data_IF_590049994032
#
_entry.id   IF_590049994032
#
_cell.length_a   1.000
_cell.length_b   1.000
_cell.length_c   1.000
_cell.angle_alpha   90.00
_cell.angle_beta   90.00
_cell.angle_gamma   90.00
#
_symmetry.space_group_name_H-M   'P 1'
#
loop_
_entity.id
_entity.type
_entity.pdbx_description
1 polymer ?
#
# COMPACT_ATOMS: atom_id res chain seq x y z
N UNK A 1 -47.66 -3.43 -29.32
CA UNK A 1 -46.43 -2.51 -28.97
C UNK A 1 -46.15 -4.15 -28.36
N UNK A 2 -45.12 -4.80 -29.42
CA UNK A 2 -44.41 -5.58 -28.03
C UNK A 2 -42.69 -5.60 -28.07
N UNK A 3 -43.09 -6.03 -26.50
CA UNK A 3 -41.70 -6.22 -26.40
C UNK A 3 -40.64 -7.46 -27.30
N UNK A 4 -39.28 -6.90 -27.98
CA UNK A 4 -38.58 -8.03 -28.34
C UNK A 4 -37.91 -8.53 -27.53
N UNK A 5 -37.28 -9.90 -27.80
CA UNK A 5 -36.62 -10.46 -27.18
C UNK A 5 -35.06 -10.51 -26.67
N UNK A 6 -35.10 -10.49 -25.32
CA UNK A 6 -34.08 -9.80 -24.55
C UNK A 6 -32.73 -10.55 -25.06
N UNK A 7 -31.91 -9.67 -25.69
CA UNK A 7 -30.38 -10.41 -26.49
C UNK A 7 -29.67 -11.35 -24.76
N UNK A 8 -29.12 -12.83 -25.22
CA UNK A 8 -28.70 -13.23 -24.17
C UNK A 8 -27.30 -13.04 -24.16
N UNK A 9 -27.34 -12.97 -22.73
CA UNK A 9 -25.75 -12.39 -21.66
C UNK A 9 -24.94 -13.09 -22.54
N UNK A 10 -23.97 -12.72 -23.04
CA UNK A 10 -22.36 -13.20 -23.66
C UNK A 10 -22.04 -14.27 -22.24
N UNK A 11 -21.20 -15.39 -22.67
CA UNK A 11 -21.03 -15.67 -21.96
C UNK A 11 -19.69 -15.27 -20.86
N UNK A 12 -19.32 -15.08 -19.57
CA UNK A 12 -18.71 -14.14 -18.61
C UNK A 12 -16.81 -14.28 -18.86
N UNK A 13 -16.78 -13.09 -19.44
CA UNK A 13 -15.00 -13.38 -20.26
C UNK A 13 -14.49 -14.05 -19.00
N UNK A 14 -13.45 -14.97 -19.56
CA UNK A 14 -12.63 -15.58 -18.49
C UNK A 14 -11.78 -14.32 -18.15
N UNK A 15 -11.90 -14.89 -16.22
CA UNK A 15 -11.05 -14.03 -15.61
C UNK A 15 -9.41 -14.79 -16.04
N UNK A 16 -8.91 -13.74 -16.82
CA UNK A 16 -7.46 -13.61 -16.61
C UNK A 16 -6.80 -13.48 -15.59
N UNK A 17 -6.20 -14.33 -14.65
CA UNK A 17 -5.44 -14.53 -13.44
C UNK A 17 -3.98 -14.02 -13.93
N UNK A 18 -4.27 -12.40 -14.12
CA UNK A 18 -3.45 -11.81 -14.63
C UNK A 18 -1.78 -12.15 -13.69
N UNK A 19 -0.86 -12.71 -13.43
CA UNK A 19 0.47 -12.68 -13.03
C UNK A 19 0.33 -11.96 -12.32
N UNK A 20 0.38 -12.28 -10.88
CA UNK A 20 0.56 -11.36 -9.68
C UNK A 20 2.15 -10.70 -9.38
N UNK A 21 2.13 -9.80 -9.51
CA UNK A 21 4.07 -9.18 -9.41
C UNK A 21 4.40 -10.04 -8.07
N UNK A 22 5.54 -10.64 -7.70
CA UNK A 22 6.14 -11.30 -6.66
C UNK A 22 6.36 -10.04 -5.97
N UNK A 23 6.20 -9.03 -5.79
CA UNK A 23 6.62 -7.85 -5.31
C UNK A 23 5.42 -7.69 -3.76
N UNK A 24 4.48 -7.37 -4.96
CA UNK A 24 2.82 -7.35 -5.18
C UNK A 24 2.50 -8.56 -3.86
N UNK A 25 2.86 -9.40 -3.81
CA UNK A 25 2.43 -10.96 -2.74
C UNK A 25 3.17 -10.82 -1.79
N UNK A 26 4.72 -10.34 -1.60
CA UNK A 26 5.30 -10.32 -0.58
C UNK A 26 4.46 -9.62 -0.03
N UNK A 27 4.39 -8.25 -0.20
CA UNK A 27 3.60 -7.70 0.32
C UNK A 27 1.71 -7.49 1.08
N UNK A 28 1.71 -7.85 0.61
CA UNK A 28 -0.14 -8.47 0.61
C UNK A 28 0.25 -9.87 1.94
N UNK A 29 1.27 -10.42 1.97
CA UNK A 29 1.45 -11.07 3.10
C UNK A 29 2.03 -10.47 4.27
N UNK A 30 2.95 -9.52 3.98
CA UNK A 30 3.40 -8.79 5.51
C UNK A 30 2.34 -8.32 5.85
N UNK A 31 1.05 -7.38 5.43
CA UNK A 31 0.04 -6.82 5.57
C UNK A 31 -0.89 -7.81 6.72
N UNK A 32 -1.08 -8.91 5.79
CA UNK A 32 -1.78 -10.26 6.56
C UNK A 32 -1.20 -10.27 7.57
N UNK A 33 0.19 -10.76 7.87
CA UNK A 33 0.74 -10.93 8.61
C UNK A 33 0.75 -10.02 10.17
N UNK A 34 1.13 -8.92 9.67
CA UNK A 34 0.93 -7.33 10.42
C UNK A 34 -0.78 -7.08 10.46
N UNK A 35 -1.50 -7.50 10.20
CA UNK A 35 -3.35 -7.60 10.57
C UNK A 35 -3.63 -7.60 11.56
N UNK A 36 -2.51 -8.76 12.36
CA UNK A 36 -3.37 -8.49 14.01
C UNK A 36 -2.04 -8.19 14.62
N UNK A 37 -2.32 -7.71 15.87
CA UNK A 37 -1.42 -7.52 17.21
C UNK A 37 -1.14 -5.79 16.98
N UNK A 38 0.23 -5.57 17.94
CA UNK A 38 0.41 -3.79 17.78
C UNK A 38 0.89 -3.11 16.38
N UNK A 39 1.28 -3.97 15.62
CA UNK A 39 1.51 -3.24 14.26
C UNK A 39 0.17 -2.91 13.36
N UNK A 40 -0.06 -1.59 12.94
CA UNK A 40 -0.96 -1.58 11.91
C UNK A 40 -0.37 -0.74 10.68
N UNK A 41 -0.26 -1.46 9.67
CA UNK A 41 0.00 -1.24 8.00
C UNK A 41 -0.72 -0.82 7.37
N UNK A 42 -0.71 -0.04 6.15
CA UNK A 42 -1.18 0.42 5.07
C UNK A 42 -0.72 0.57 4.26
N UNK A 43 -1.19 0.16 2.72
CA UNK A 43 -0.48 0.34 1.59
C UNK A 43 -0.61 2.11 1.17
N UNK A 44 1.10 2.41 0.83
CA UNK A 44 1.35 3.86 0.59
C UNK A 44 1.31 4.03 -0.79
N UNK A 45 0.19 4.54 -1.38
CA UNK A 45 0.54 4.75 -3.32
C UNK A 45 1.29 6.40 -2.68
N UNK A 46 2.16 6.07 -3.94
CA UNK A 46 3.22 7.42 -3.77
C UNK A 46 2.75 7.77 -5.52
N UNK A 47 2.49 9.33 -5.74
CA UNK A 47 2.39 9.47 -7.25
C UNK A 47 1.79 10.52 -7.66
N UNK A 48 1.04 10.83 -8.40
CA UNK A 48 0.47 11.87 -8.63
C UNK A 48 -0.72 11.91 -9.79
N UNK A 49 -2.01 12.54 -10.24
CA UNK A 49 -2.92 12.55 -10.82
C UNK A 49 -3.44 13.72 -10.98
N UNK A 50 -4.35 14.24 -12.31
CA UNK A 50 -4.47 15.29 -12.59
C UNK A 50 -6.16 15.12 -12.08
N UNK A 51 -7.01 15.79 -11.42
CA UNK A 51 -8.34 15.53 -10.89
C UNK A 51 -9.17 16.09 -11.89
N UNK A 52 -10.48 15.38 -11.79
CA UNK A 52 -11.93 15.72 -12.51
C UNK A 52 -11.77 17.56 -13.24
N UNK A 53 -10.75 18.44 -12.32
CA UNK A 53 -11.27 19.90 -12.33
C UNK A 53 -9.99 20.82 -13.12
N UNK A 54 -8.82 19.40 -13.31
CA UNK A 54 -7.19 20.12 -13.94
C UNK A 54 -6.02 20.27 -13.12
N UNK A 55 -6.38 19.88 -11.65
CA UNK A 55 -5.29 20.63 -11.00
C UNK A 55 -4.44 18.90 -10.63
N UNK A 56 -3.66 19.15 -10.28
CA UNK A 56 -2.68 18.33 -10.18
C UNK A 56 -2.38 18.07 -8.49
N UNK A 57 -3.16 16.57 -8.68
CA UNK A 57 -3.16 16.11 -6.97
C UNK A 57 -1.72 15.34 -6.69
N UNK A 58 -0.83 15.51 -5.79
CA UNK A 58 0.23 14.54 -4.97
C UNK A 58 -0.29 13.95 -3.73
N UNK A 59 0.34 12.57 -3.58
CA UNK A 59 -0.67 11.60 -2.66
C UNK A 59 0.75 10.66 -2.17
N UNK A 60 0.42 9.89 -1.20
CA UNK A 60 1.23 9.57 -0.78
C UNK A 60 2.07 10.57 0.26
N UNK A 61 3.40 9.65 1.18
CA UNK A 61 4.18 10.84 1.79
C UNK A 61 4.87 11.71 1.51
N UNK A 62 6.38 11.16 0.05
CA UNK A 62 6.66 11.50 -0.70
C UNK A 62 7.58 10.83 -1.55
N UNK A 63 8.13 11.40 -2.83
CA UNK A 63 8.98 10.17 -3.47
C UNK A 63 9.67 9.23 -2.75
N UNK A 64 9.84 8.06 -3.45
CA UNK A 64 11.21 7.23 -2.60
C UNK A 64 10.36 6.55 -1.18
N UNK A 65 9.15 7.21 -0.69
CA UNK A 65 8.66 6.49 0.66
C UNK A 65 8.25 5.48 0.62
N UNK A 66 8.51 4.50 1.33
CA UNK A 66 8.01 3.03 1.20
C UNK A 66 6.90 2.49 1.32
N UNK A 67 6.73 1.45 0.84
CA UNK A 67 5.36 0.68 -0.01
C UNK A 67 4.27 0.75 0.96
N UNK A 68 4.83 0.60 2.40
CA UNK A 68 3.67 0.36 3.54
C UNK A 68 4.46 1.18 3.95
N UNK A 69 3.64 1.67 5.70
CA UNK A 69 3.35 2.82 5.96
C UNK A 69 2.58 2.07 7.39
N UNK A 70 2.79 2.56 8.59
CA UNK A 70 2.47 2.30 9.74
C UNK A 70 2.85 2.85 11.40
N UNK A 71 1.92 2.76 12.25
CA UNK A 71 2.10 2.79 13.21
C UNK A 71 2.19 0.75 14.27
N UNK A 72 3.18 1.48 15.11
CA UNK A 72 3.14 0.90 16.39
C UNK A 72 2.53 0.84 17.40
N UNK A 73 1.97 0.20 18.17
CA UNK A 73 1.16 0.41 19.50
C UNK A 73 2.40 -0.09 20.61
N UNK A 74 2.84 0.20 21.39
CA UNK A 74 3.34 0.00 22.81
C UNK A 74 2.57 -0.10 23.75
N UNK A 75 2.82 -0.42 24.66
CA UNK A 75 2.54 -0.12 26.74
C UNK A 75 3.69 0.98 26.28
N UNK A 76 2.69 1.64 27.51
CA UNK A 76 3.59 3.04 27.76
C UNK A 76 4.06 2.45 29.51
N UNK A 77 5.78 2.44 29.49
CA UNK A 77 5.88 2.39 30.87
C UNK A 77 6.51 3.14 31.38
N UNK A 78 7.04 3.16 32.73
CA UNK A 78 6.99 4.12 33.68
C UNK A 78 8.14 4.78 33.02
N UNK A 79 9.32 4.69 32.75
CA UNK A 79 10.55 4.69 32.40
C UNK A 79 10.24 5.87 30.90
N UNK A 80 8.84 5.66 30.06
CA UNK A 80 8.58 6.31 29.13
C UNK A 80 7.99 7.60 29.16
N UNK A 81 7.63 7.56 30.59
CA UNK A 81 6.83 9.02 30.94
C UNK A 81 7.69 10.31 30.76
N UNK A 82 7.06 11.22 30.52
CA UNK A 82 7.91 12.84 30.04
C UNK A 82 8.93 12.88 28.78
N UNK A 83 8.83 11.08 28.24
CA UNK A 83 9.37 11.11 26.57
C UNK A 83 8.08 11.84 25.61
N UNK A 84 8.61 12.38 24.68
CA UNK A 84 7.78 12.23 23.39
C UNK A 84 8.30 11.24 22.27
N UNK A 85 6.71 10.55 22.08
CA UNK A 85 7.26 9.13 21.54
C UNK A 85 5.72 9.30 20.07
N UNK A 86 7.30 9.40 18.73
CA UNK A 86 6.38 9.03 17.53
C UNK A 86 6.55 7.39 16.73
N UNK A 87 6.17 6.46 17.13
CA UNK A 87 6.42 5.29 16.65
C UNK A 87 5.63 5.09 15.07
N UNK A 88 6.46 5.60 14.36
CA UNK A 88 5.75 5.30 12.95
C UNK A 88 6.81 3.82 12.26
N UNK A 89 6.23 3.39 11.24
CA UNK A 89 7.23 2.24 10.62
C UNK A 89 6.73 2.68 9.58
N UNK A 90 7.86 2.45 8.74
CA UNK A 90 7.78 2.48 6.74
C UNK A 90 8.84 0.52 6.48
N UNK A 91 8.08 -0.10 5.44
CA UNK A 91 8.66 -0.86 5.14
C UNK A 91 8.60 -0.78 3.53
N UNK A 92 9.92 -0.71 2.81
CA UNK A 92 10.38 -0.96 1.59
C UNK A 92 10.24 -2.21 0.96
N UNK A 93 9.15 -2.91 0.38
CA UNK A 93 9.16 -4.11 -0.23
C UNK A 93 9.97 -4.30 -1.34
N UNK A 94 10.78 -5.08 -1.26
CA UNK A 94 11.93 -5.65 -2.94
C UNK A 94 11.66 -7.15 -2.36
N UNK A 95 11.82 -7.64 -4.00
CA UNK A 95 11.88 -9.24 -4.38
C UNK A 95 13.47 -9.57 -3.81
N UNK A 96 14.01 -10.50 -3.83
CA UNK A 96 15.48 -10.83 -3.73
C UNK A 96 16.84 -10.53 -4.96
N UNK A 97 16.12 -10.11 -6.06
CA UNK A 97 16.36 -9.52 -6.82
C UNK A 97 16.56 -8.11 -7.26
N UNK A 98 15.44 -7.11 -6.45
CA UNK A 98 14.94 -6.02 -6.06
C UNK A 98 16.13 -5.25 -5.53
N UNK A 99 16.65 -4.19 -6.32
CA UNK A 99 17.84 -2.77 -5.56
C UNK A 99 16.69 -1.83 -4.74
N UNK A 100 17.25 -1.21 -4.42
CA UNK A 100 16.47 -0.01 -3.43
C UNK A 100 17.25 1.58 -4.33
N UNK A 101 16.17 2.45 -4.37
CA UNK A 101 17.03 3.06 -5.69
C UNK A 101 17.23 4.29 -4.40
N UNK A 102 18.03 5.37 -4.80
CA UNK A 102 18.77 6.49 -4.00
C UNK A 102 17.79 7.06 -3.01
N UNK A 103 16.23 7.60 -3.57
CA UNK A 103 15.06 8.21 -3.39
C UNK A 103 14.79 7.44 -2.13
N UNK A 104 14.67 5.86 -1.97
CA UNK A 104 13.85 5.37 -1.28
C UNK A 104 15.38 4.69 0.16
N UNK A 105 16.37 4.92 -0.41
CA UNK A 105 17.43 4.72 0.88
C UNK A 105 17.70 6.19 1.52
N UNK A 106 17.30 7.20 0.94
CA UNK A 106 17.33 8.77 1.55
C UNK A 106 16.04 8.66 3.06
N UNK A 107 15.06 8.03 2.35
CA UNK A 107 13.49 7.89 3.14
C UNK A 107 14.03 7.34 4.25
N UNK A 108 14.68 6.02 4.08
CA UNK A 108 14.45 4.96 5.41
C UNK A 108 15.99 5.16 6.54
N UNK A 109 16.88 6.72 6.22
CA UNK A 109 17.69 6.72 7.13
C UNK A 109 17.16 7.78 7.83
#
# INVERSE_FOLDING_TARGET
MGRGPAAPLKPGGKRRHGNLSRRYEIQQRIRLACGRGATRLWRNNTGALIDRQGRLVRFGLCKGSSDLIGLRSVEITAAMVGQHIGQFIAIEVKTPQGAIRPEQESYLR
#
